data_IF_899148121587
#
_entry.id   IF_899148121587
#
_cell.length_a   1.000
_cell.length_b   1.000
_cell.length_c   1.000
_cell.angle_alpha   90.00
_cell.angle_beta   90.00
_cell.angle_gamma   90.00
#
_symmetry.space_group_name_H-M   'P 1'
#
loop_
_entity.id
_entity.type
_entity.pdbx_description
1 polymer ?
#
# COMPACT_ATOMS: atom_id res chain seq x y z
N UNK A 1 10.55 15.28 -29.83
CA UNK A 1 12.11 15.57 -30.85
C UNK A 1 11.53 15.90 -32.04
N UNK A 2 10.31 15.69 -32.44
CA UNK A 2 9.23 15.67 -33.92
C UNK A 2 9.76 17.66 -33.87
N UNK A 3 9.23 18.58 -33.26
CA UNK A 3 9.26 19.86 -32.89
C UNK A 3 10.69 20.85 -33.16
N UNK A 4 11.58 20.25 -32.16
CA UNK A 4 12.94 20.74 -32.41
C UNK A 4 13.59 20.45 -34.05
N UNK A 5 13.42 19.26 -34.28
CA UNK A 5 13.89 18.95 -35.46
C UNK A 5 13.00 19.45 -37.00
N UNK A 6 11.66 20.07 -36.74
CA UNK A 6 11.45 20.46 -37.52
C UNK A 6 10.97 22.33 -37.68
N UNK A 7 11.60 22.78 -36.33
CA UNK A 7 12.02 24.03 -36.26
C UNK A 7 10.82 25.05 -35.80
N UNK A 8 9.69 24.11 -35.12
CA UNK A 8 9.01 24.38 -34.17
C UNK A 8 8.89 24.88 -33.25
N UNK A 9 10.07 24.22 -32.59
CA UNK A 9 10.34 24.94 -31.23
C UNK A 9 11.87 25.60 -30.91
N UNK A 10 12.77 26.19 -31.10
CA UNK A 10 13.69 26.80 -31.53
C UNK A 10 14.58 26.39 -30.05
N UNK A 11 15.66 25.96 -30.22
CA UNK A 11 16.43 25.18 -28.99
C UNK A 11 17.96 25.53 -29.71
N UNK A 12 18.61 25.50 -28.87
CA UNK A 12 20.11 25.78 -28.80
C UNK A 12 20.87 24.64 -28.79
N UNK A 13 21.84 23.68 -29.01
CA UNK A 13 22.91 23.12 -28.21
C UNK A 13 23.92 23.48 -27.92
N UNK A 14 23.96 22.75 -26.26
CA UNK A 14 25.24 22.77 -25.48
C UNK A 14 26.54 22.57 -26.10
N UNK A 15 27.84 22.52 -25.54
CA UNK A 15 29.28 21.64 -25.68
C UNK A 15 29.03 20.74 -25.15
N UNK A 16 28.04 20.24 -24.26
CA UNK A 16 27.81 18.83 -23.37
C UNK A 16 26.66 17.86 -24.42
N UNK A 17 26.17 18.94 -25.58
CA UNK A 17 25.62 17.85 -26.65
C UNK A 17 24.14 18.14 -26.40
N UNK A 18 23.63 18.81 -25.12
CA UNK A 18 22.16 19.33 -24.61
C UNK A 18 21.12 20.06 -25.56
N UNK A 19 19.80 19.80 -25.38
CA UNK A 19 19.05 21.13 -26.07
C UNK A 19 18.70 21.92 -25.38
N UNK A 20 19.00 23.32 -24.86
CA UNK A 20 18.78 23.95 -24.27
C UNK A 20 17.28 25.01 -24.71
N UNK A 21 16.40 24.75 -24.05
CA UNK A 21 15.14 25.91 -24.78
C UNK A 21 14.18 26.77 -24.08
N UNK A 22 14.28 27.84 -24.79
CA UNK A 22 13.49 28.76 -24.27
C UNK A 22 11.99 28.68 -23.25
N UNK A 23 12.09 28.92 -21.96
CA UNK A 23 10.62 28.14 -21.13
C UNK A 23 9.42 29.28 -21.89
N UNK A 24 9.48 30.52 -22.36
CA UNK A 24 8.69 31.43 -22.94
C UNK A 24 8.31 30.77 -24.51
N UNK A 25 9.47 30.53 -25.08
CA UNK A 25 9.48 29.43 -26.51
C UNK A 25 8.62 28.38 -25.63
N UNK A 26 8.86 27.62 -25.17
CA UNK A 26 7.99 26.35 -25.23
C UNK A 26 6.77 26.68 -24.51
N UNK A 27 6.19 27.39 -23.57
CA UNK A 27 5.20 27.51 -23.56
C UNK A 27 4.11 27.87 -24.67
N UNK A 28 4.16 28.84 -25.50
CA UNK A 28 4.17 28.98 -26.37
C UNK A 28 3.78 28.39 -28.02
N UNK A 29 4.80 27.28 -27.41
CA UNK A 29 4.67 26.10 -28.72
C UNK A 29 3.52 25.50 -28.31
N UNK A 30 3.57 24.97 -26.59
CA UNK A 30 2.76 24.31 -25.84
C UNK A 30 1.48 24.80 -26.26
N UNK A 31 1.00 25.78 -26.15
CA UNK A 31 -0.54 26.74 -26.20
C UNK A 31 -1.26 26.61 -27.50
N UNK A 32 -0.07 26.38 -28.87
CA UNK A 32 -0.89 26.72 -29.91
C UNK A 32 -0.74 24.65 -30.91
N UNK A 33 -0.48 23.64 -29.90
CA UNK A 33 -0.33 22.68 -29.87
C UNK A 33 -2.17 21.95 -30.23
N UNK A 34 -3.04 21.57 -31.18
CA UNK A 34 -4.08 20.90 -31.47
C UNK A 34 -4.19 20.00 -30.48
N UNK A 35 -5.41 19.99 -29.95
CA UNK A 35 -5.98 19.33 -28.11
C UNK A 35 -5.77 17.93 -28.44
N UNK A 36 -5.79 17.01 -29.70
CA UNK A 36 -5.59 15.85 -30.15
C UNK A 36 -3.67 15.21 -29.63
N UNK A 37 -2.74 15.94 -29.42
CA UNK A 37 -1.99 15.91 -28.45
C UNK A 37 -1.55 15.63 -27.21
N UNK A 38 -3.02 16.45 -26.24
CA UNK A 38 -3.01 16.64 -24.85
C UNK A 38 -3.20 15.40 -24.36
N UNK A 39 -3.86 14.13 -24.95
CA UNK A 39 -4.71 13.30 -24.11
C UNK A 39 -3.71 11.96 -24.14
N UNK A 40 -2.24 12.28 -23.97
CA UNK A 40 -1.20 11.31 -23.30
C UNK A 40 -0.55 11.65 -21.88
N UNK A 41 -0.80 13.43 -21.64
CA UNK A 41 -0.10 13.76 -20.55
C UNK A 41 -1.53 14.04 -19.43
N UNK A 42 -2.26 13.58 -19.33
CA UNK A 42 -3.49 13.93 -18.63
C UNK A 42 -3.88 12.24 -17.68
N UNK A 43 -2.85 11.58 -17.33
CA UNK A 43 -3.16 10.42 -16.76
C UNK A 43 -2.02 10.94 -16.05
N UNK A 44 -2.59 12.06 -14.77
CA UNK A 44 -2.12 11.91 -13.41
C UNK A 44 -2.64 10.68 -12.73
N UNK A 45 -2.04 10.02 -11.52
CA UNK A 45 -2.46 9.10 -10.81
C UNK A 45 -4.00 9.09 -10.81
N UNK A 46 -4.78 8.28 -11.34
CA UNK A 46 -6.44 8.26 -11.19
C UNK A 46 -6.11 7.78 -9.23
N UNK A 47 -6.55 8.81 -8.66
CA UNK A 47 -7.16 8.52 -7.10
C UNK A 47 -8.49 7.73 -7.54
N UNK A 48 -8.51 6.50 -7.15
CA UNK A 48 -9.85 5.66 -7.08
C UNK A 48 -10.94 6.75 -6.51
N UNK A 49 -12.31 7.91 -7.02
CA UNK A 49 -12.72 7.80 -6.46
C UNK A 49 -13.41 7.21 -5.93
N UNK A 50 -14.13 7.32 -4.63
CA UNK A 50 -15.06 6.93 -3.71
C UNK A 50 -16.61 6.37 -4.44
N UNK A 51 -16.52 5.23 -4.82
CA UNK A 51 -17.90 4.79 -5.84
C UNK A 51 -18.38 4.57 -4.44
N UNK A 52 -20.14 4.27 -4.86
CA UNK A 52 -20.61 3.27 -3.79
C UNK A 52 -20.13 1.77 -3.70
N UNK A 53 -19.73 1.35 -4.93
CA UNK A 53 -18.88 -0.12 -4.79
C UNK A 53 -17.53 -0.35 -3.92
N UNK A 54 -16.99 0.91 -3.93
CA UNK A 54 -15.35 0.77 -3.32
C UNK A 54 -15.81 0.99 -1.33
N UNK A 55 -16.74 1.98 -1.61
CA UNK A 55 -16.73 1.84 0.01
C UNK A 55 -17.82 0.64 0.77
N UNK A 56 -18.69 0.31 -0.64
CA UNK A 56 -19.29 -1.07 0.03
C UNK A 56 -18.01 -2.72 0.19
N UNK A 57 -16.86 -2.48 -0.68
CA UNK A 57 -15.85 -3.45 -0.36
C UNK A 57 -15.38 -3.12 0.94
N UNK A 58 -14.82 -1.63 1.29
CA UNK A 58 -14.34 -1.04 2.40
C UNK A 58 -14.97 -1.56 3.45
N UNK A 59 -16.11 -1.55 3.49
CA UNK A 59 -17.38 -1.60 5.13
C UNK A 59 -17.23 -3.73 4.79
N UNK A 60 -17.17 -4.56 3.82
CA UNK A 60 -16.65 -5.90 4.05
C UNK A 60 -16.04 -6.02 4.59
N UNK A 61 -14.54 -5.31 3.98
CA UNK A 61 -13.39 -5.63 4.56
C UNK A 61 -13.08 -5.53 6.16
N UNK A 62 -13.77 -3.94 6.61
CA UNK A 62 -13.63 -3.53 7.85
C UNK A 62 -14.53 -5.10 8.59
N UNK A 63 -15.36 -5.43 8.40
CA UNK A 63 -16.35 -6.25 9.09
C UNK A 63 -15.53 -7.70 9.27
N UNK A 64 -15.00 -8.17 8.12
CA UNK A 64 -14.09 -9.15 8.03
C UNK A 64 -13.19 -8.86 8.85
N UNK A 65 -12.31 -8.12 8.99
CA UNK A 65 -10.80 -7.27 9.87
C UNK A 65 -11.61 -7.85 11.33
N UNK A 66 -12.37 -7.01 12.01
CA UNK A 66 -13.30 -7.19 13.30
C UNK A 66 -12.99 -8.52 13.40
N UNK A 67 -13.89 -9.20 12.72
CA UNK A 67 -14.13 -10.50 12.71
C UNK A 67 -12.60 -11.53 13.21
N UNK A 68 -11.97 -11.41 12.16
CA UNK A 68 -10.85 -12.35 12.27
C UNK A 68 -9.84 -11.57 13.83
N UNK A 69 -9.66 -10.39 13.93
CA UNK A 69 -9.08 -10.46 15.22
C UNK A 69 -9.82 -10.69 16.68
N UNK A 70 -11.27 -10.83 16.54
CA UNK A 70 -11.94 -10.92 17.73
C UNK A 70 -11.77 -12.54 17.64
N UNK A 71 -11.67 -13.70 16.36
CA UNK A 71 -11.10 -14.98 16.90
C UNK A 71 -9.84 -15.30 17.12
N UNK A 72 -8.85 -14.30 16.60
CA UNK A 72 -7.26 -14.18 17.12
C UNK A 72 -7.30 -13.77 18.87
N UNK A 73 -8.22 -12.82 19.26
CA UNK A 73 -8.06 -12.48 20.85
C UNK A 73 -8.50 -14.37 21.31
N UNK A 74 -9.70 -14.69 21.02
CA UNK A 74 -10.28 -16.03 21.67
C UNK A 74 -9.56 -17.02 21.71
N UNK A 75 -8.74 -17.43 20.56
CA UNK A 75 -7.42 -18.24 20.24
C UNK A 75 -6.53 -17.99 21.28
N UNK A 76 -5.94 -16.93 21.95
CA UNK A 76 -5.07 -16.46 22.75
C UNK A 76 -5.64 -16.83 24.06
N UNK A 77 -6.44 -16.58 24.57
CA UNK A 77 -6.97 -16.76 25.45
C UNK A 77 -7.01 -18.23 25.84
N UNK A 78 -7.57 -18.95 25.46
CA UNK A 78 -8.00 -20.75 24.92
C UNK A 78 -6.56 -20.86 25.00
N UNK A 79 -5.30 -20.66 24.48
CA UNK A 79 -3.64 -20.98 24.66
C UNK A 79 -3.29 -20.49 26.11
N UNK A 80 -3.51 -19.29 26.60
CA UNK A 80 -2.85 -18.99 27.65
C UNK A 80 -3.67 -19.34 28.63
N UNK A 81 -4.73 -20.13 28.88
CA UNK A 81 -5.40 -20.91 29.93
C UNK A 81 -5.09 -22.40 28.98
N UNK A 82 -4.68 -23.10 28.26
CA UNK A 82 -4.36 -24.24 28.44
C UNK A 82 -2.83 -24.10 29.00
N UNK A 83 -1.97 -23.56 28.72
CA UNK A 83 -0.88 -22.80 29.65
C UNK A 83 -0.80 -23.09 30.99
N UNK A 84 -1.56 -22.04 31.33
CA UNK A 84 -2.07 -22.14 32.76
C UNK A 84 -2.13 -23.74 33.33
N UNK A 85 -2.92 -24.45 32.49
CA UNK A 85 -3.45 -25.79 33.37
C UNK A 85 -2.16 -26.59 33.25
N UNK A 86 -1.32 -26.60 31.82
CA UNK A 86 -0.41 -27.72 31.87
C UNK A 86 0.66 -26.93 32.94
N UNK A 87 1.11 -25.83 33.09
CA UNK A 87 1.82 -25.26 34.46
C UNK A 87 1.27 -25.79 35.71
N UNK A 88 0.23 -25.55 36.04
CA UNK A 88 -0.45 -26.12 36.91
C UNK A 88 -0.26 -27.98 37.01
N UNK A 89 -0.34 -28.69 36.16
CA UNK A 89 -0.26 -30.10 36.54
C UNK A 89 1.55 -30.43 36.40
N UNK A 90 2.15 -29.42 35.99
CA UNK A 90 3.69 -30.03 36.05
C UNK A 90 4.29 -28.95 37.58
N UNK A 91 3.68 -28.21 38.56
CA UNK A 91 3.62 -27.77 39.56
C UNK A 91 3.15 -28.95 40.59
N UNK A 92 2.19 -29.54 40.35
CA UNK A 92 1.48 -30.46 41.35
C UNK A 92 2.41 -31.55 41.61
N UNK A 93 2.95 -32.16 43.01
CA UNK A 93 3.67 -33.31 43.06
C UNK A 93 2.98 -34.77 42.29
N UNK A 94 3.33 -34.99 41.97
CA UNK A 94 2.81 -36.31 40.91
C UNK A 94 2.27 -37.52 41.74
N UNK A 95 0.97 -38.06 41.69
CA UNK A 95 0.52 -39.18 42.48
C UNK A 95 1.48 -40.28 43.27
N UNK A 96 2.66 -40.06 42.17
CA UNK A 96 3.68 -41.34 42.22
C UNK A 96 4.64 -40.27 44.04
N UNK A 97 4.65 -39.53 43.84
CA UNK A 97 5.52 -38.88 44.76
C UNK A 97 4.66 -39.14 46.07
N UNK A 98 3.40 -38.49 46.03
CA UNK A 98 1.92 -38.81 47.21
C UNK A 98 1.93 -40.28 47.45
N UNK A 99 1.91 -41.17 46.47
CA UNK A 99 2.42 -42.45 47.16
C UNK A 99 3.21 -42.79 47.76
N UNK A 100 4.73 -42.44 47.36
CA UNK A 100 5.32 -42.49 47.95
C UNK A 100 6.00 -41.97 49.54
N UNK A 101 5.60 -40.92 49.65
CA UNK A 101 5.32 -40.03 51.24
C UNK A 101 6.44 -39.13 50.83
N UNK A 102 6.75 -38.69 50.10
CA UNK A 102 7.92 -37.57 49.07
C UNK A 102 7.11 -36.32 48.95
N UNK A 103 6.68 -35.58 49.69
CA UNK A 103 6.36 -34.29 50.17
C UNK A 103 7.44 -33.44 50.99
#
# INVERSE_FOLDING_TARGET
>A
MRALKSKALPAIRDNENRWQIDPDALDRWAGQRPDTDRTEAEQGPVIPSDTPETLARLAVAEARLSDALSRVEDLQRERDEWRAQAQALTRQPGWVDRLLGRT
#
